data_IF_867663314762
#
_entry.id   IF_867663314762
#
_cell.length_a   1.000
_cell.length_b   1.000
_cell.length_c   1.000
_cell.angle_alpha   90.00
_cell.angle_beta   90.00
_cell.angle_gamma   90.00
#
_symmetry.space_group_name_H-M   'P 1'
#
loop_
_entity.id
_entity.type
_entity.pdbx_description
1 polymer ?
#
# COMPACT_ATOMS: atom_id res chain seq x y z
N UNK A 1 13.70 -18.07 29.26
CA UNK A 1 15.10 -17.25 29.23
C UNK A 1 15.50 -17.68 27.44
N UNK A 2 15.20 -19.03 27.06
CA UNK A 2 15.90 -19.16 25.73
C UNK A 2 15.24 -19.06 24.70
N UNK A 3 14.18 -18.45 24.58
CA UNK A 3 12.79 -17.56 23.92
C UNK A 3 12.86 -16.56 23.52
N UNK A 4 13.21 -15.82 24.48
CA UNK A 4 13.97 -14.65 24.60
C UNK A 4 15.01 -14.05 24.06
N UNK A 5 16.11 -14.65 24.19
CA UNK A 5 17.54 -14.83 23.48
C UNK A 5 17.50 -15.12 21.96
N UNK A 6 16.66 -15.76 21.35
CA UNK A 6 16.27 -16.36 20.32
C UNK A 6 15.69 -15.11 19.83
N UNK A 7 14.87 -14.35 20.57
CA UNK A 7 13.84 -12.84 19.93
C UNK A 7 14.71 -12.27 19.71
N UNK A 8 16.07 -11.57 20.86
CA UNK A 8 16.99 -10.52 20.28
C UNK A 8 17.92 -11.09 19.51
N UNK A 9 18.38 -12.70 19.08
CA UNK A 9 19.32 -12.37 18.29
C UNK A 9 18.50 -12.41 16.99
N UNK A 10 16.94 -12.85 16.48
CA UNK A 10 16.43 -12.34 15.49
C UNK A 10 16.94 -11.20 14.66
N UNK A 11 16.20 -10.07 16.06
CA UNK A 11 16.64 -8.99 15.83
C UNK A 11 17.98 -8.01 15.75
N UNK A 12 18.66 -8.93 16.21
CA UNK A 12 20.22 -8.67 15.49
C UNK A 12 20.71 -8.85 14.19
N UNK A 13 20.12 -9.87 13.93
CA UNK A 13 20.36 -10.83 12.54
C UNK A 13 20.15 -9.57 11.70
N UNK A 14 18.51 -9.22 11.77
CA UNK A 14 18.04 -8.29 11.02
C UNK A 14 18.69 -6.86 11.07
N UNK A 15 19.27 -6.26 11.75
CA UNK A 15 20.14 -5.24 11.94
C UNK A 15 21.44 -5.40 10.89
N UNK A 16 21.93 -6.43 10.66
CA UNK A 16 22.94 -6.76 9.78
C UNK A 16 23.13 -6.15 8.31
N UNK A 17 21.83 -5.88 7.29
CA UNK A 17 21.20 -5.50 6.34
C UNK A 17 20.92 -3.86 6.39
N UNK A 18 20.90 -3.31 7.37
CA UNK A 18 21.34 -1.95 7.89
C UNK A 18 22.55 -1.41 8.28
N UNK A 19 22.99 -1.72 9.03
CA UNK A 19 24.66 -1.43 9.20
C UNK A 19 25.23 -1.89 7.93
N UNK A 20 25.46 -2.50 7.26
CA UNK A 20 25.88 -2.62 5.79
C UNK A 20 25.67 -1.56 4.76
N UNK A 21 24.39 -1.13 4.38
CA UNK A 21 23.73 0.16 3.93
C UNK A 21 24.48 1.62 4.58
N UNK A 22 24.85 1.04 5.79
CA UNK A 22 24.83 2.76 6.49
C UNK A 22 26.50 2.94 6.05
N UNK A 23 27.45 1.24 5.53
CA UNK A 23 28.93 1.77 5.65
C UNK A 23 28.89 1.73 4.46
N UNK A 24 27.92 1.57 3.23
CA UNK A 24 27.95 1.60 1.82
C UNK A 24 27.83 3.24 1.77
N UNK A 25 26.83 4.01 2.21
CA UNK A 25 26.20 5.39 2.17
C UNK A 25 27.59 5.96 2.44
N UNK A 26 28.09 5.66 3.89
CA UNK A 26 29.72 6.67 4.79
C UNK A 26 30.71 6.78 3.66
N UNK A 27 30.88 5.60 2.84
CA UNK A 27 32.12 5.02 2.29
C UNK A 27 31.96 5.85 0.76
N UNK A 28 30.45 6.48 0.52
CA UNK A 28 29.98 6.97 -1.09
C UNK A 28 30.43 8.05 -0.85
N UNK A 29 29.55 8.90 0.23
CA UNK A 29 29.54 10.31 0.87
C UNK A 29 30.89 10.92 1.04
N UNK A 30 32.05 10.10 1.50
CA UNK A 30 33.41 10.53 2.53
C UNK A 30 33.44 11.13 3.66
N UNK A 31 31.37 10.71 4.19
CA UNK A 31 31.28 11.23 5.61
C UNK A 31 32.48 10.82 7.00
N UNK A 32 33.00 11.72 7.17
CA UNK A 32 33.78 11.31 8.30
C UNK A 32 32.79 11.27 10.07
N UNK A 33 31.77 11.91 10.09
CA UNK A 33 30.87 12.25 11.11
C UNK A 33 29.59 10.72 11.10
N UNK A 34 29.49 10.23 12.05
CA UNK A 34 28.83 9.01 11.86
C UNK A 34 27.21 9.28 11.80
N UNK A 35 27.40 10.71 12.63
CA UNK A 35 25.36 10.98 12.68
C UNK A 35 25.25 11.71 11.83
N UNK A 36 25.76 12.38 11.10
CA UNK A 36 25.54 13.11 9.51
C UNK A 36 25.26 11.82 8.41
N UNK A 37 26.52 10.63 8.71
CA UNK A 37 26.35 9.79 7.46
C UNK A 37 24.63 8.68 8.36
N UNK A 38 24.02 8.74 9.36
CA UNK A 38 23.21 7.79 9.96
C UNK A 38 22.12 8.57 9.69
N UNK A 39 21.96 9.41 9.78
CA UNK A 39 20.69 10.85 9.41
C UNK A 39 20.30 10.07 7.70
N UNK A 40 21.72 10.50 6.85
CA UNK A 40 21.58 10.19 5.46
C UNK A 40 21.15 9.20 5.28
N UNK A 41 21.76 8.18 5.46
CA UNK A 41 21.07 6.59 5.24
C UNK A 41 19.69 6.15 5.79
N UNK A 42 19.21 7.04 7.15
CA UNK A 42 17.89 6.28 7.30
C UNK A 42 16.82 7.38 6.34
N UNK A 43 17.46 8.31 6.13
CA UNK A 43 16.63 9.34 4.71
C UNK A 43 16.15 8.70 3.54
N UNK A 44 17.61 8.07 2.91
CA UNK A 44 17.47 7.49 1.66
C UNK A 44 17.02 6.63 1.75
N UNK A 45 16.96 5.89 3.17
CA UNK A 45 15.99 4.44 2.72
C UNK A 45 14.86 4.63 3.28
N UNK A 46 14.62 5.96 3.97
CA UNK A 46 12.57 5.98 3.47
C UNK A 46 12.40 6.89 2.35
N UNK A 47 13.21 7.51 1.60
CA UNK A 47 12.99 8.19 0.56
C UNK A 47 12.55 6.57 -0.40
N UNK A 48 13.21 5.88 -0.47
CA UNK A 48 13.36 4.41 -1.11
C UNK A 48 12.15 3.59 -0.93
N UNK A 49 11.62 3.68 0.09
CA UNK A 49 10.59 2.88 -0.07
C UNK A 49 9.39 3.39 0.30
N UNK A 50 9.01 5.09 0.31
CA UNK A 50 8.05 5.77 -0.40
C UNK A 50 7.75 5.73 -1.95
N UNK A 51 8.76 5.82 -2.61
CA UNK A 51 8.85 5.70 -4.22
C UNK A 51 9.08 4.14 -4.43
N UNK A 52 8.93 3.20 -3.97
CA UNK A 52 8.99 1.64 -4.01
C UNK A 52 7.23 1.60 -4.10
N UNK A 53 6.47 2.49 -2.25
CA UNK A 53 4.98 2.13 -2.28
C UNK A 53 4.27 2.65 -3.21
N UNK A 54 4.84 3.99 -3.53
CA UNK A 54 3.45 4.81 -4.23
C UNK A 54 3.97 4.26 -5.92
N UNK A 55 5.29 3.21 -6.67
CA UNK A 55 5.08 2.73 -7.81
C UNK A 55 3.63 1.70 -7.94
N UNK A 56 4.08 0.60 -6.20
CA UNK A 56 2.90 -0.50 -6.27
C UNK A 56 1.72 -0.12 -6.33
N UNK A 57 1.34 0.97 -5.23
CA UNK A 57 0.08 1.81 -5.37
C UNK A 57 -0.42 2.69 -6.55
N UNK A 58 0.31 3.35 -7.19
CA UNK A 58 0.13 3.83 -8.65
C UNK A 58 -0.43 2.43 -9.79
N UNK A 59 0.33 1.65 -9.77
CA UNK A 59 0.53 0.76 -10.79
C UNK A 59 -0.60 -0.53 -10.82
N UNK A 60 -1.30 -0.31 -9.50
CA UNK A 60 -2.32 -1.72 -9.66
C UNK A 60 -3.17 -1.97 -8.49
N UNK A 61 -3.23 -0.93 -7.66
CA UNK A 61 -4.14 -0.99 -6.68
C UNK A 61 -5.83 -1.59 -7.15
N UNK A 62 -5.90 -2.76 -7.47
CA UNK A 62 -6.95 -3.89 -7.50
C UNK A 62 -8.14 -2.62 -6.51
N UNK A 63 -9.43 -2.13 -6.34
CA UNK A 63 -9.84 -1.79 -5.82
C UNK A 63 -10.82 -3.15 -4.82
N UNK A 64 -10.05 -3.21 -3.93
CA UNK A 64 -10.87 -4.54 -2.86
C UNK A 64 -11.79 -4.03 -2.88
N UNK A 65 -13.68 -4.62 -2.79
CA UNK A 65 -14.12 -3.92 -2.37
C UNK A 65 -14.72 -4.14 -0.96
N UNK A 66 -15.09 -2.92 -0.74
CA UNK A 66 -15.01 -2.90 0.82
C UNK A 66 -16.31 -2.66 1.64
N UNK A 67 -17.81 -3.53 1.00
CA UNK A 67 -18.90 -3.72 1.53
C UNK A 67 -19.78 -4.58 0.37
N UNK A 68 -19.98 -6.11 0.79
CA UNK A 68 -20.60 -6.88 0.11
C UNK A 68 -22.19 -6.94 0.55
N UNK A 69 -23.13 -6.27 -0.32
CA UNK A 69 -24.73 -6.89 -0.09
C UNK A 69 -25.23 -8.22 -0.44
N UNK A 70 -25.47 -8.90 -0.08
CA UNK A 70 -26.30 -10.53 -0.20
C UNK A 70 -27.45 -10.21 -1.31
N UNK A 71 -28.37 -9.43 -1.08
CA UNK A 71 -29.01 -9.04 -1.74
C UNK A 71 -29.16 -7.19 -1.92
N UNK A 72 -28.67 -6.56 -3.07
CA UNK A 72 -29.16 -5.30 -2.98
C UNK A 72 -29.43 -5.13 -4.72
N UNK A 73 -29.73 -3.78 -5.32
CA UNK A 73 -30.15 -3.70 -6.69
C UNK A 73 -29.00 -3.31 -7.11
N UNK A 74 -28.24 -3.23 -7.86
CA UNK A 74 -27.90 -2.91 -9.10
C UNK A 74 -28.04 -1.47 -9.57
N UNK A 75 -27.04 -0.43 -9.41
CA UNK A 75 -27.49 0.62 -10.02
C UNK A 75 -27.36 0.94 -11.57
N UNK A 76 -26.64 0.32 -12.32
CA UNK A 76 -26.11 0.51 -13.53
C UNK A 76 -27.52 -0.68 -14.54
N UNK A 77 -27.96 -1.76 -13.62
CA UNK A 77 -28.90 -2.67 -14.11
C UNK A 77 -29.82 -3.24 -13.85
N UNK A 78 -30.18 -2.70 -12.80
CA UNK A 78 -30.96 -3.14 -11.87
C UNK A 78 -31.62 -4.68 -11.24
N UNK A 79 -30.53 -5.10 -11.72
CA UNK A 79 -30.46 -6.53 -11.50
C UNK A 79 -30.34 -6.93 -9.92
N UNK A 80 -31.59 -7.94 -8.69
CA UNK A 80 -31.65 -8.25 -7.72
C UNK A 80 -30.52 -9.22 -6.89
N UNK A 81 -29.42 -8.97 -6.44
CA UNK A 81 -28.31 -9.60 -6.23
C UNK A 81 -27.42 -9.63 -5.15
N UNK A 82 -26.25 -10.51 -5.01
CA UNK A 82 -25.04 -9.80 -4.37
C UNK A 82 -24.45 -8.68 -5.42
N UNK A 83 -24.45 -7.76 -4.90
CA UNK A 83 -23.87 -6.32 -5.14
C UNK A 83 -22.69 -6.02 -4.14
N UNK A 84 -21.64 -5.18 -4.90
CA UNK A 84 -20.57 -5.25 -4.15
C UNK A 84 -19.95 -3.38 -4.64
N UNK A 85 -19.88 -3.06 -3.56
CA UNK A 85 -19.45 -1.80 -3.43
C UNK A 85 -17.92 -1.21 -4.01
N UNK A 86 -17.92 -0.56 -4.92
CA UNK A 86 -16.73 -0.34 -5.44
C UNK A 86 -15.92 1.16 -4.81
N UNK A 87 -15.15 1.48 -4.67
CA UNK A 87 -14.38 2.50 -4.88
C UNK A 87 -13.65 3.12 -6.01
N UNK A 88 -13.45 4.14 -6.05
CA UNK A 88 -12.86 5.51 -7.76
C UNK A 88 -11.91 5.29 -7.47
N UNK A 89 -11.38 6.02 -8.65
CA UNK A 89 -9.85 5.98 -9.44
C UNK A 89 -8.75 5.97 -8.21
N UNK A 90 -8.70 6.19 -6.74
CA UNK A 90 -7.57 5.94 -6.07
C UNK A 90 -8.49 5.03 -4.80
N UNK A 91 -7.95 4.19 -3.87
CA UNK A 91 -8.16 3.87 -2.90
C UNK A 91 -8.62 4.75 -1.56
N UNK A 92 -8.52 5.96 -1.99
CA UNK A 92 -8.59 7.33 -1.09
C UNK A 92 -9.60 8.58 -1.88
N UNK A 93 -9.70 8.44 -2.87
CA UNK A 93 -11.09 8.92 -3.59
C UNK A 93 -12.39 8.40 -3.83
N UNK A 94 -13.94 9.01 -3.16
CA UNK A 94 -13.98 10.19 -3.10
C UNK A 94 -14.97 9.93 -1.30
N UNK A 95 -14.44 10.24 -0.20
CA UNK A 95 -15.39 10.74 0.57
C UNK A 95 -16.46 12.12 0.63
N UNK A 96 -16.70 12.56 -0.69
CA UNK A 96 -17.15 13.42 -0.72
C UNK A 96 -18.41 13.28 -1.67
N UNK A 97 -18.98 11.76 -1.67
CA UNK A 97 -20.33 11.96 -2.22
C UNK A 97 -21.15 11.56 -1.35
N UNK A 98 -22.09 13.31 -0.84
CA UNK A 98 -22.96 12.97 0.09
C UNK A 98 -24.39 12.36 -0.56
N UNK A 99 -24.11 11.77 -1.75
CA UNK A 99 -25.41 10.78 -2.30
C UNK A 99 -24.99 9.72 -1.72
N UNK A 100 -26.07 8.61 -1.47
CA UNK A 100 -26.47 7.11 -1.03
C UNK A 100 -25.04 6.29 -1.86
N UNK A 101 -24.43 5.39 -1.06
CA UNK A 101 -23.26 4.75 -2.04
C UNK A 101 -23.55 3.97 -3.01
N UNK A 102 -23.28 3.86 -4.62
CA UNK A 102 -23.56 2.74 -5.52
C UNK A 102 -23.10 1.73 -5.13
N UNK A 103 -23.80 0.70 -5.54
CA UNK A 103 -23.90 -1.02 -4.72
C UNK A 103 -24.12 -1.45 -6.72
N UNK A 104 -23.35 -2.11 -7.44
CA UNK A 104 -23.44 -3.02 -8.56
C UNK A 104 -23.10 -4.39 -8.48
N UNK A 105 -23.66 -4.96 -9.26
CA UNK A 105 -23.55 -5.94 -9.30
C UNK A 105 -21.78 -6.77 -10.30
N UNK A 106 -21.62 -7.89 -10.19
CA UNK A 106 -19.94 -8.52 -10.61
C UNK A 106 -19.65 -7.97 -11.46
N UNK A 107 -20.88 -8.35 -13.02
CA UNK A 107 -20.71 -7.42 -14.34
C UNK A 107 -20.27 -5.90 -14.42
N UNK A 108 -21.00 -5.14 -13.98
CA UNK A 108 -21.15 -4.04 -13.56
C UNK A 108 -20.00 -3.32 -13.08
N UNK A 109 -19.59 -4.31 -12.31
CA UNK A 109 -18.79 -3.88 -11.51
C UNK A 109 -16.86 -3.90 -12.43
N UNK A 110 -16.96 -5.15 -13.24
CA UNK A 110 -15.91 -5.34 -13.74
C UNK A 110 -15.79 -4.07 -15.10
N UNK A 111 -17.00 -4.39 -15.59
CA UNK A 111 -16.99 -3.22 -16.79
C UNK A 111 -16.70 -1.88 -16.15
N UNK A 112 -17.07 -1.36 -15.55
CA UNK A 112 -16.19 -0.10 -14.70
C UNK A 112 -14.92 0.18 -14.44
N UNK A 113 -14.69 -1.33 -14.09
CA UNK A 113 -13.13 -1.34 -13.49
C UNK A 113 -11.95 -1.04 -15.06
N UNK A 114 -12.73 -1.80 -16.10
CA UNK A 114 -11.99 -1.77 -17.21
C UNK A 114 -11.83 -0.31 -17.51
N UNK A 115 -13.09 0.36 -17.96
CA UNK A 115 -13.06 1.69 -18.69
C UNK A 115 -12.03 2.40 -17.58
N UNK A 116 -11.97 2.17 -16.20
CA UNK A 116 -11.14 3.31 -15.18
C UNK A 116 -10.05 2.64 -15.26
N UNK A 117 -9.03 1.53 -15.89
CA UNK A 117 -8.18 1.49 -16.10
C UNK A 117 -7.57 1.23 -17.39
N UNK A 118 -8.03 2.20 -18.26
CA UNK A 118 -7.64 2.60 -19.67
C UNK A 118 -7.36 3.71 -19.44
#
# INVERSE_FOLDING_TARGET
MVKYALYVLRWVILAIPGALFFNKVRQIFGINDVYAAMIISQALMGAMVYFIDRLIFTSGAVPIPWEIRPRGVCTDCGRVGKCYRVAGKRCCEDRENKGKPDFRCEACAVKRMQQIGG
#
